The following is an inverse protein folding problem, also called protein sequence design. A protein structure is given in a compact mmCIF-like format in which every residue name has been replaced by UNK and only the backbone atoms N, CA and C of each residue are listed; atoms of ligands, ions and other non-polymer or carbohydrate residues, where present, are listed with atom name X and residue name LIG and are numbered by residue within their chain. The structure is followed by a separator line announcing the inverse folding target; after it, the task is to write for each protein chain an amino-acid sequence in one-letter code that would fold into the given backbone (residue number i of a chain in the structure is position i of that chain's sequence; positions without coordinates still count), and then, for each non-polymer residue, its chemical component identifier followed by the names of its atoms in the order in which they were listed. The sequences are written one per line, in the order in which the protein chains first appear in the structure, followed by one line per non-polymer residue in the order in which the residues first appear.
data_IF_911753047003
#
_entry.id   IF_911753047003
#
_cell.length_a   1.000
_cell.length_b   1.000
_cell.length_c   1.000
_cell.angle_alpha   90.00
_cell.angle_beta   90.00
_cell.angle_gamma   90.00
#
_symmetry.space_group_name_H-M   'P 1'
#
loop_
_entity.id
_entity.type
_entity.pdbx_description
1 polymer ?
#
# COMPACT_ATOMS: atom_id res chain seq x y z
N UNK A 1 27.94 -15.82 -62.12
CA UNK A 1 26.68 -16.36 -61.58
C UNK A 1 27.39 -17.12 -60.07
N UNK A 2 28.59 -18.24 -59.80
CA UNK A 2 28.85 -18.32 -58.65
C UNK A 2 29.50 -17.29 -57.52
N UNK A 3 29.95 -15.95 -57.88
CA UNK A 3 30.66 -15.50 -57.43
C UNK A 3 29.27 -14.43 -56.80
N UNK A 4 28.59 -13.29 -57.64
CA UNK A 4 27.77 -12.62 -57.50
C UNK A 4 26.35 -13.30 -56.68
N UNK A 5 26.01 -14.95 -56.67
CA UNK A 5 24.92 -15.50 -55.48
C UNK A 5 25.63 -15.44 -54.04
N UNK A 6 27.32 -15.53 -53.84
CA UNK A 6 27.97 -15.44 -52.67
C UNK A 6 28.18 -13.90 -52.31
N UNK A 7 27.99 -13.11 -52.99
CA UNK A 7 28.19 -11.83 -52.63
C UNK A 7 26.45 -11.41 -52.01
N UNK A 8 25.69 -11.62 -52.38
CA UNK A 8 24.01 -11.81 -52.26
C UNK A 8 23.99 -11.95 -51.58
N UNK A 9 24.75 -13.29 -50.57
CA UNK A 9 24.02 -13.95 -50.18
C UNK A 9 25.06 -13.49 -48.39
N UNK A 10 26.25 -13.13 -48.74
CA UNK A 10 26.75 -12.55 -47.54
C UNK A 10 26.07 -11.33 -47.10
N UNK A 11 25.85 -10.22 -48.13
CA UNK A 11 25.08 -9.05 -47.73
C UNK A 11 23.71 -9.15 -46.97
N UNK A 12 22.83 -10.36 -47.52
CA UNK A 12 21.98 -10.99 -46.73
C UNK A 12 21.97 -11.16 -45.36
N UNK A 13 22.92 -12.07 -45.15
CA UNK A 13 23.02 -12.21 -43.76
C UNK A 13 23.67 -11.25 -43.02
N UNK A 14 24.68 -10.49 -43.50
CA UNK A 14 25.00 -9.20 -42.51
C UNK A 14 23.95 -8.22 -42.30
N UNK A 15 22.68 -7.91 -43.19
CA UNK A 15 22.15 -7.30 -42.72
C UNK A 15 20.94 -8.11 -42.10
N UNK A 16 20.32 -9.37 -42.34
CA UNK A 16 20.09 -10.29 -40.96
C UNK A 16 20.56 -10.12 -39.32
N UNK A 17 21.56 -10.11 -39.29
CA UNK A 17 22.78 -9.88 -38.16
C UNK A 17 22.33 -8.92 -37.90
N UNK A 18 22.21 -7.52 -38.42
CA UNK A 18 21.94 -5.94 -38.43
C UNK A 18 20.64 -6.05 -37.29
N UNK A 19 20.05 -6.40 -38.25
CA UNK A 19 18.31 -6.58 -37.86
C UNK A 19 18.43 -7.49 -36.03
N UNK A 20 18.66 -8.04 -36.30
CA UNK A 20 18.99 -9.28 -35.23
C UNK A 20 18.83 -8.75 -34.02
N UNK A 21 20.67 -7.96 -34.00
CA UNK A 21 21.30 -7.29 -33.04
C UNK A 21 20.33 -6.10 -32.59
N UNK A 22 19.94 -5.31 -33.55
CA UNK A 22 18.86 -4.78 -33.18
C UNK A 22 17.73 -4.83 -32.50
N UNK A 23 16.73 -5.83 -32.80
CA UNK A 23 15.99 -6.54 -32.25
C UNK A 23 15.91 -6.80 -30.98
N UNK A 24 17.21 -7.69 -30.73
CA UNK A 24 17.76 -7.98 -29.50
C UNK A 24 17.81 -7.09 -28.55
N UNK A 25 18.60 -5.85 -29.02
CA UNK A 25 18.98 -4.82 -28.18
C UNK A 25 17.47 -3.78 -27.70
N UNK A 26 16.28 -3.78 -29.22
CA UNK A 26 15.21 -3.22 -28.49
C UNK A 26 14.77 -3.93 -27.32
N UNK A 27 14.72 -5.10 -27.53
CA UNK A 27 14.08 -6.89 -26.77
C UNK A 27 14.78 -6.46 -25.38
N UNK A 28 16.14 -6.24 -25.24
CA UNK A 28 16.55 -6.32 -24.08
C UNK A 28 15.87 -5.03 -23.12
N UNK A 29 16.01 -3.94 -23.69
CA UNK A 29 15.66 -2.51 -23.32
C UNK A 29 14.32 -2.41 -22.60
N UNK A 30 13.66 -3.02 -23.81
CA UNK A 30 12.10 -3.03 -23.17
C UNK A 30 11.67 -3.89 -21.97
N UNK A 31 12.66 -4.97 -21.80
CA UNK A 31 12.54 -5.95 -21.08
C UNK A 31 13.10 -5.52 -19.06
N UNK A 32 14.10 -4.56 -19.76
CA UNK A 32 14.71 -3.86 -18.57
C UNK A 32 13.55 -2.73 -18.29
N UNK A 33 12.80 -2.11 -19.18
CA UNK A 33 11.66 -1.00 -18.53
C UNK A 33 10.64 -1.81 -17.84
N UNK A 34 10.31 -2.91 -18.16
CA UNK A 34 9.36 -3.65 -17.52
C UNK A 34 9.46 -3.74 -16.15
N UNK A 35 11.20 -4.28 -15.83
CA UNK A 35 11.40 -4.56 -14.94
C UNK A 35 11.26 -3.61 -13.89
N UNK A 36 10.99 -2.50 -14.16
CA UNK A 36 11.43 -1.13 -12.99
C UNK A 36 9.47 -1.07 -12.96
N UNK A 37 9.35 -0.56 -11.42
CA UNK A 37 7.93 -0.64 -10.99
C UNK A 37 7.40 0.82 -12.11
N UNK A 38 5.94 0.91 -12.08
CA UNK A 38 4.93 1.93 -12.50
C UNK A 38 5.95 3.25 -11.83
N UNK A 39 5.56 3.18 -10.90
CA UNK A 39 6.15 4.57 -9.76
C UNK A 39 7.70 5.19 -9.88
N UNK A 40 8.28 4.09 -10.20
CA UNK A 40 10.11 4.40 -10.42
C UNK A 40 9.89 5.10 -12.27
N UNK A 41 8.65 4.49 -12.80
CA UNK A 41 8.58 5.24 -14.53
C UNK A 41 9.02 7.02 -14.64
N UNK A 42 8.63 7.12 -13.83
CA UNK A 42 8.59 9.07 -13.67
C UNK A 42 9.17 9.84 -13.28
N UNK A 43 10.46 9.44 -12.62
CA UNK A 43 11.63 10.32 -12.65
C UNK A 43 12.75 10.13 -13.53
N UNK A 44 12.40 10.57 -14.88
CA UNK A 44 13.75 10.80 -15.62
C UNK A 44 13.39 11.60 -17.16
N UNK A 45 12.88 12.53 -16.58
CA UNK A 45 12.55 13.49 -18.03
C UNK A 45 12.15 15.43 -17.39
N UNK A 46 13.57 15.46 -16.45
CA UNK A 46 13.96 17.11 -16.27
C UNK A 46 15.29 17.47 -15.93
N UNK A 47 16.41 16.68 -17.22
CA UNK A 47 17.91 16.69 -16.48
C UNK A 47 18.18 18.98 -16.88
N UNK A 48 17.84 19.09 -15.51
CA UNK A 48 18.57 20.19 -14.86
C UNK A 48 20.15 20.09 -14.69
N UNK A 49 20.98 20.63 -14.81
CA UNK A 49 22.51 19.97 -14.63
C UNK A 49 22.43 19.97 -13.20
N UNK A 50 22.89 19.17 -12.94
CA UNK A 50 23.41 19.07 -11.13
C UNK A 50 24.38 19.92 -10.97
N UNK A 51 24.51 20.72 -9.85
CA UNK A 51 25.10 21.28 -9.19
C UNK A 51 26.35 20.29 -8.50
N UNK A 52 27.33 20.41 -8.57
CA UNK A 52 28.67 19.53 -8.37
C UNK A 52 28.59 19.44 -6.84
N UNK A 53 27.83 20.20 -5.67
CA UNK A 53 28.76 20.16 -4.35
C UNK A 53 27.62 20.40 -3.49
N UNK A 54 26.27 19.21 -4.33
CA UNK A 54 25.34 18.62 -3.43
C UNK A 54 25.57 17.61 -2.34
N UNK A 55 25.39 17.42 -1.23
CA UNK A 55 25.93 16.19 -0.58
C UNK A 55 25.09 14.64 -0.88
N UNK A 56 25.62 14.13 -1.58
CA UNK A 56 25.08 12.94 -2.18
C UNK A 56 23.33 12.25 -1.91
N UNK A 57 22.62 12.60 -2.72
CA UNK A 57 21.70 11.84 -2.52
C UNK A 57 22.03 10.12 -2.89
N UNK A 58 21.43 9.69 -1.66
CA UNK A 58 21.19 8.41 -1.46
C UNK A 58 20.38 7.68 -2.80
N UNK A 59 21.26 8.14 -4.42
CA UNK A 59 20.20 7.38 -4.78
C UNK A 59 20.15 5.16 -4.82
N UNK A 60 18.56 5.42 -3.91
CA UNK A 60 18.18 3.95 -3.96
C UNK A 60 17.45 3.76 -5.23
N UNK A 61 18.27 2.38 -5.88
CA UNK A 61 18.02 1.92 -6.90
C UNK A 61 16.76 1.53 -6.98
N UNK A 62 15.40 1.49 -7.78
CA UNK A 62 13.95 0.93 -8.20
C UNK A 62 14.10 -0.83 -7.70
N UNK A 63 13.54 -1.30 -6.70
CA UNK A 63 12.92 -2.68 -6.66
C UNK A 63 12.99 -3.35 -7.84
N UNK A 64 13.36 -4.35 -8.63
CA UNK A 64 13.79 -5.01 -10.01
C UNK A 64 12.98 -5.93 -9.98
N UNK A 65 11.87 -6.15 -10.88
CA UNK A 65 11.63 -7.94 -10.96
C UNK A 65 12.65 -8.78 -11.46
N UNK A 66 13.13 -9.63 -10.71
CA UNK A 66 13.85 -10.61 -10.83
C UNK A 66 13.18 -11.67 -12.44
N UNK A 67 12.10 -11.53 -12.50
CA UNK A 67 11.52 -12.93 -13.44
C UNK A 67 10.86 -11.10 -14.43
N UNK A 68 10.91 -11.25 -15.11
CA UNK A 68 9.95 -10.35 -16.27
C UNK A 68 8.47 -10.68 -15.80
N UNK A 69 7.66 -9.37 -16.08
CA UNK A 69 6.52 -9.17 -16.61
C UNK A 69 6.03 -9.95 -17.59
N UNK A 70 4.62 -10.87 -17.62
CA UNK A 70 4.35 -11.38 -18.91
C UNK A 70 4.02 -10.29 -20.01
N UNK A 71 4.08 -10.10 -21.25
CA UNK A 71 3.44 -9.07 -22.14
C UNK A 71 2.29 -8.25 -22.21
N UNK A 72 0.99 -8.81 -21.42
CA UNK A 72 -0.11 -8.68 -21.04
C UNK A 72 0.09 -8.23 -19.46
N UNK A 73 0.77 -8.10 -18.94
CA UNK A 73 1.22 -7.66 -17.40
C UNK A 73 2.26 -6.70 -17.46
N UNK A 74 1.60 -5.55 -16.11
CA UNK A 74 2.29 -4.15 -15.57
C UNK A 74 3.21 -4.52 -14.39
N UNK A 75 4.26 -4.42 -14.79
CA UNK A 75 4.42 -4.60 -13.09
C UNK A 75 4.46 -3.64 -12.38
N UNK A 76 4.00 -3.67 -10.83
CA UNK A 76 3.75 -2.28 -10.01
C UNK A 76 4.75 -2.50 -8.53
N UNK A 77 5.16 -3.58 -8.10
CA UNK A 77 6.15 -3.62 -7.01
C UNK A 77 7.11 -5.10 -7.12
N UNK A 78 7.74 -4.99 -6.24
CA UNK A 78 8.17 -6.34 -5.81
C UNK A 78 8.54 -6.43 -4.65
N UNK A 79 8.63 -7.55 -3.53
CA UNK A 79 8.99 -8.07 -2.65
C UNK A 79 10.16 -9.34 -2.54
N UNK A 80 11.53 -9.40 -1.87
CA UNK A 80 12.40 -10.59 -1.97
C UNK A 80 12.08 -11.46 -0.38
N UNK A 81 11.87 -12.38 -0.41
CA UNK A 81 10.99 -12.71 1.02
C UNK A 81 11.51 -14.46 1.08
N UNK A 82 11.78 -15.24 1.79
CA UNK A 82 11.71 -16.65 2.23
C UNK A 82 10.35 -17.12 2.23
N UNK A 83 9.63 -17.82 1.57
CA UNK A 83 8.88 -18.72 1.48
C UNK A 83 8.70 -19.78 1.90
N UNK A 84 9.55 -20.63 1.80
CA UNK A 84 9.83 -22.38 2.04
C UNK A 84 10.76 -22.65 2.81
N UNK A 85 11.48 -21.82 3.89
CA UNK A 85 12.42 -22.19 4.78
C UNK A 85 13.62 -22.59 3.90
N UNK A 86 13.67 -22.13 2.75
CA UNK A 86 15.14 -22.58 2.10
C UNK A 86 16.41 -21.71 1.76
N UNK A 87 17.45 -21.56 2.09
CA UNK A 87 18.44 -20.29 1.74
C UNK A 87 18.28 -19.70 0.48
N UNK A 88 17.53 -19.99 -0.57
CA UNK A 88 17.37 -19.27 -1.21
C UNK A 88 16.07 -17.83 -1.41
N UNK A 89 15.80 -16.95 -1.80
CA UNK A 89 14.73 -16.08 -1.78
C UNK A 89 13.48 -16.65 -3.20
N UNK A 90 12.56 -16.39 -2.60
CA UNK A 90 11.45 -15.87 -4.02
C UNK A 90 11.47 -14.61 -3.91
N UNK A 91 10.84 -13.94 -5.08
CA UNK A 91 10.59 -12.88 -5.55
C UNK A 91 8.35 -12.79 -5.02
N UNK A 92 8.29 -12.19 -4.31
CA UNK A 92 6.94 -11.85 -4.52
C UNK A 92 6.47 -10.31 -5.72
N UNK A 93 6.48 -10.73 -6.96
CA UNK A 93 5.90 -9.78 -7.61
C UNK A 93 4.08 -9.33 -7.70
N UNK A 94 3.80 -8.00 -7.56
CA UNK A 94 2.31 -7.33 -7.51
C UNK A 94 2.42 -6.76 -9.46
N UNK A 95 1.38 -7.51 -9.88
CA UNK A 95 1.65 -6.83 -11.47
C UNK A 95 0.04 -6.77 -11.86
N UNK A 96 -0.49 -5.90 -12.51
CA UNK A 96 -1.92 -5.51 -13.38
C UNK A 96 -1.70 -5.97 -14.79
N UNK A 97 -2.99 -7.34 -15.04
CA UNK A 97 -2.86 -7.99 -16.13
C UNK A 97 -3.40 -6.39 -17.16
N UNK A 98 -3.28 -6.83 -18.07
CA UNK A 98 -3.95 -5.49 -19.02
C UNK A 98 -4.78 -5.96 -19.83
N UNK A 99 -5.61 -6.99 -19.36
CA UNK A 99 -6.60 -7.55 -20.70
C UNK A 99 -7.77 -8.41 -19.43
N UNK A 100 -7.20 -8.39 -18.49
CA UNK A 100 -8.81 -8.84 -17.59
C UNK A 100 -9.62 -7.94 -17.51
N UNK A 101 -10.86 -9.01 -17.62
CA UNK A 101 -12.25 -8.48 -17.76
C UNK A 101 -12.88 -7.27 -16.41
N UNK A 102 -11.85 -7.33 -15.54
CA UNK A 102 -12.07 -6.70 -14.31
C UNK A 102 -11.01 -5.86 -14.00
N UNK A 103 -9.96 -5.73 -14.33
CA UNK A 103 -9.09 -5.01 -13.80
C UNK A 103 -8.28 -5.21 -12.81
N UNK A 104 -8.48 -6.39 -12.24
CA UNK A 104 -7.58 -6.65 -10.80
C UNK A 104 -6.61 -7.13 -10.76
N UNK A 105 -5.40 -6.50 -9.63
CA UNK A 105 -4.34 -6.93 -9.35
C UNK A 105 -4.06 -8.36 -8.62
N UNK A 106 -2.72 -8.68 -9.12
CA UNK A 106 -2.32 -10.36 -9.34
C UNK A 106 -1.23 -10.37 -8.60
N UNK A 107 -1.05 -11.15 -7.89
CA UNK A 107 0.42 -11.56 -6.73
C UNK A 107 1.06 -13.00 -7.91
N UNK A 108 2.00 -12.49 -8.11
CA UNK A 108 3.11 -13.72 -8.47
C UNK A 108 4.43 -14.13 -7.96
N UNK A 109 4.55 -15.49 -7.26
CA UNK A 109 5.66 -15.73 -6.96
C UNK A 109 6.05 -16.42 -7.76
N UNK A 110 8.16 -16.15 -7.95
CA UNK A 110 8.72 -16.31 -8.30
C UNK A 110 10.24 -16.90 -7.29
N UNK A 111 10.40 -18.09 -8.03
CA UNK A 111 10.63 -19.20 -7.05
C UNK A 111 12.64 -19.35 -8.08
N UNK A 112 13.45 -19.09 -7.17
CA UNK A 112 14.57 -19.54 -7.67
C UNK A 112 15.21 -21.10 -7.74
N UNK A 113 15.43 -21.34 -9.10
CA UNK A 113 16.51 -22.70 -9.39
C UNK A 113 17.69 -22.44 -9.52
N UNK A 114 18.64 -23.40 -8.40
CA UNK A 114 19.96 -23.16 -8.76
C UNK A 114 20.29 -23.96 -9.61
N UNK A 115 19.84 -24.89 -10.15
CA UNK A 115 20.16 -25.66 -11.29
C UNK A 115 20.56 -25.17 -12.73
N UNK A 116 19.64 -24.04 -12.73
CA UNK A 116 19.74 -23.04 -14.19
C UNK A 116 19.96 -21.46 -13.47
N UNK A 117 20.36 -20.97 -12.24
CA UNK A 117 20.64 -19.85 -11.36
C UNK A 117 19.53 -18.87 -11.88
N UNK A 118 18.36 -19.33 -12.04
CA UNK A 118 17.20 -18.45 -12.86
C UNK A 118 16.25 -18.67 -11.84
N UNK A 119 15.56 -17.72 -12.45
CA UNK A 119 14.09 -17.61 -11.47
C UNK A 119 13.24 -17.80 -12.40
N UNK A 120 11.90 -18.69 -12.01
CA UNK A 120 10.79 -19.05 -12.64
C UNK A 120 9.66 -19.05 -12.47
N UNK A 121 8.42 -18.73 -12.75
CA UNK A 121 7.37 -18.14 -12.38
C UNK A 121 6.41 -19.85 -11.32
N UNK A 122 6.64 -19.71 -10.29
CA UNK A 122 5.86 -20.66 -9.51
C UNK A 122 4.53 -20.59 -9.31
N UNK A 123 3.88 -19.53 -9.38
CA UNK A 123 2.28 -19.40 -9.01
C UNK A 123 2.36 -18.07 -9.47
N UNK A 124 0.50 -18.24 -9.67
CA UNK A 124 -0.02 -16.50 -9.74
C UNK A 124 -1.33 -16.83 -9.20
N UNK A 125 -1.88 -15.52 -8.42
CA UNK A 125 -3.09 -15.53 -7.82
C UNK A 125 -3.86 -14.09 -8.09
N UNK A 126 -5.37 -14.49 -8.13
CA UNK A 126 -5.96 -13.14 -8.21
C UNK A 126 -6.30 -12.39 -6.85
N UNK A 127 -5.79 -10.72 -6.42
CA UNK A 127 -6.40 -10.28 -5.55
C UNK A 127 -8.16 -9.48 -5.54
N UNK A 128 -8.40 -8.93 -4.98
CA UNK A 128 -9.50 -7.97 -5.08
C UNK A 128 -9.10 -6.93 -5.17
N UNK A 129 -8.24 -6.43 -5.26
CA UNK A 129 -7.64 -5.09 -5.58
C UNK A 129 -7.52 -4.65 -6.75
N UNK A 130 -7.81 -3.45 -7.30
CA UNK A 130 -7.71 -2.66 -8.76
C UNK A 130 -6.66 -2.00 -9.25
N UNK A 131 -6.97 -0.71 -7.86
CA UNK A 131 -6.14 0.34 -7.96
C UNK A 131 -5.05 0.21 -7.44
N UNK A 132 -4.01 0.17 -8.51
CA UNK A 132 -2.46 0.32 -8.79
C UNK A 132 -1.76 0.67 -7.41
N UNK A 133 -2.00 2.11 -7.22
CA UNK A 133 -1.37 2.84 -6.34
C UNK A 133 -1.81 2.69 -4.61
N UNK A 134 -2.92 1.80 -4.57
CA UNK A 134 -3.47 1.41 -3.28
C UNK A 134 -3.28 0.04 -3.33
N UNK A 135 -2.88 -1.21 -3.75
CA UNK A 135 -2.17 -2.26 -2.93
C UNK A 135 -0.96 -2.41 -2.07
N UNK A 136 -0.63 -3.10 -1.01
CA UNK A 136 0.03 -3.45 -0.16
C UNK A 136 -0.04 -4.51 -0.04
N UNK A 137 1.50 -5.14 -0.05
CA UNK A 137 1.46 -6.72 0.07
C UNK A 137 2.56 -7.01 1.47
N UNK A 138 1.85 -7.56 2.52
CA UNK A 138 2.35 -7.54 3.77
C UNK A 138 2.62 -9.52 4.37
N UNK A 139 3.68 -9.67 4.30
CA UNK A 139 3.96 -11.21 4.51
C UNK A 139 3.92 -11.08 6.23
N UNK A 140 2.78 -11.90 6.50
CA UNK A 140 2.86 -12.08 8.36
C UNK A 140 2.36 -13.60 8.54
N UNK A 141 3.04 -13.73 9.67
CA UNK A 141 2.20 -15.07 10.28
C UNK A 141 1.27 -14.91 11.15
N UNK A 142 -0.13 -15.19 10.14
CA UNK A 142 -1.44 -15.00 11.04
C UNK A 142 -2.14 -15.97 12.02
N UNK A 143 -1.11 -17.33 12.02
CA UNK A 143 -1.88 -18.38 13.15
C UNK A 143 -1.06 -18.86 13.73
N UNK A 144 0.61 -18.07 13.95
CA UNK A 144 1.63 -18.52 14.78
C UNK A 144 2.77 -20.12 14.44
N UNK A 145 2.18 -20.41 13.53
CA UNK A 145 2.97 -21.79 12.94
C UNK A 145 3.94 -21.88 12.57
N UNK A 146 4.91 -20.45 12.02
CA UNK A 146 5.71 -19.79 11.51
C UNK A 146 6.20 -19.71 9.85
N UNK A 147 4.69 -20.27 9.43
CA UNK A 147 4.42 -19.46 8.10
C UNK A 147 4.31 -18.58 7.56
N UNK A 148 4.38 -18.14 6.92
CA UNK A 148 4.14 -16.62 6.43
C UNK A 148 2.74 -16.56 5.21
N UNK A 149 2.08 -15.90 5.50
CA UNK A 149 0.75 -15.79 5.10
C UNK A 149 1.31 -14.25 4.05
N UNK A 150 0.85 -14.55 3.03
CA UNK A 150 0.48 -12.79 1.98
C UNK A 150 -0.49 -12.79 2.03
N UNK A 151 -0.72 -11.08 2.82
CA UNK A 151 -1.79 -10.24 3.16
C UNK A 151 -2.07 -9.04 1.66
N UNK A 152 -2.70 -8.91 1.02
CA UNK A 152 -2.83 -8.30 -0.18
C UNK A 152 -4.26 -7.35 0.07
N UNK A 153 -3.59 -6.36 0.65
CA UNK A 153 -4.66 -5.08 0.85
C UNK A 153 -4.65 -4.32 -0.17
N UNK A 154 -5.64 -3.49 -0.71
CA UNK A 154 -6.11 -2.75 -1.39
C UNK A 154 -7.48 -1.89 -1.64
N UNK A 155 -7.82 -2.02 -3.13
CA UNK A 155 -8.79 -0.94 -3.18
C UNK A 155 -10.10 -1.54 -4.54
N UNK A 156 -11.23 -1.97 -4.40
CA UNK A 156 -11.52 -2.36 -5.74
C UNK A 156 -12.45 -1.53 -6.40
N UNK A 157 -12.77 -1.92 -7.32
CA UNK A 157 -13.27 -0.56 -8.70
C UNK A 157 -14.84 0.25 -7.76
N UNK A 158 -15.59 -0.15 -6.76
CA UNK A 158 -16.26 0.27 -5.93
C UNK A 158 -15.49 1.45 -4.47
N UNK A 159 -14.72 1.39 -4.89
CA UNK A 159 -13.87 2.05 -3.72
C UNK A 159 -13.89 1.51 -1.91
N UNK A 160 -13.66 0.31 -1.92
CA UNK A 160 -14.23 -0.47 -0.96
C UNK A 160 -12.57 -0.71 -0.68
N UNK A 161 -12.58 -1.35 0.46
CA UNK A 161 -10.85 -1.88 0.69
C UNK A 161 -11.31 -3.42 0.85
N UNK A 162 -9.98 -3.62 0.12
CA UNK A 162 -9.87 -5.55 -0.16
C UNK A 162 -8.87 -6.08 1.05
N UNK A 163 -9.12 -6.93 1.08
CA UNK A 163 -7.97 -8.12 1.52
C UNK A 163 -8.03 -9.52 1.04
N UNK A 164 -7.26 -9.90 0.18
CA UNK A 164 -6.94 -11.28 -0.26
C UNK A 164 -5.28 -12.02 0.56
N UNK A 165 -5.99 -12.85 1.04
CA UNK A 165 -4.53 -13.88 2.05
C UNK A 165 -4.44 -15.20 1.34
N UNK A 166 -2.94 -14.86 0.64
CA UNK A 166 -2.62 -16.26 -0.17
C UNK A 166 -1.70 -16.93 1.23
N UNK A 167 -1.87 -18.53 1.47
CA UNK A 167 -1.06 -19.37 2.54
C UNK A 167 -0.81 -20.49 1.40
N UNK A 168 0.27 -21.10 1.29
CA UNK A 168 0.77 -21.99 1.14
C UNK A 168 0.52 -23.48 1.55
N UNK A 169 -0.19 -24.52 1.29
CA UNK A 169 -1.11 -25.51 1.63
C UNK A 169 -0.17 -26.38 0.65
N UNK A 170 0.84 -26.83 -0.44
CA UNK A 170 1.40 -27.66 -1.00
C UNK A 170 2.44 -27.06 -1.70
N UNK A 171 3.42 -28.36 -2.45
CA UNK A 171 4.26 -28.20 -3.05
C UNK A 171 4.39 -28.02 -4.63
N UNK A 172 5.07 -26.53 -5.23
CA UNK A 172 5.28 -27.09 -6.66
C UNK A 172 4.01 -25.85 -6.90
N UNK A 173 3.63 -25.73 -8.08
CA UNK A 173 1.97 -25.12 -8.94
C UNK A 173 0.92 -25.10 -8.28
N UNK A 174 0.74 -25.24 -7.57
CA UNK A 174 -0.63 -25.23 -6.49
C UNK A 174 -0.04 -25.52 -5.24
N UNK A 175 0.57 -24.64 -4.94
CA UNK A 175 1.51 -24.49 -3.30
C UNK A 175 0.65 -23.39 -2.59
N UNK A 176 -0.13 -22.47 -3.28
CA UNK A 176 -0.97 -21.38 -2.86
C UNK A 176 -1.60 -21.42 -2.94
N UNK A 177 -3.41 -20.70 -1.95
CA UNK A 177 -4.54 -20.94 -2.26
C UNK A 177 -4.81 -19.60 -1.49
N UNK A 178 -5.78 -19.10 -1.92
CA UNK A 178 -6.79 -17.98 -1.02
C UNK A 178 -6.93 -18.39 -0.29
N UNK A 179 -7.09 -18.36 1.18
CA UNK A 179 -7.66 -18.58 2.58
C UNK A 179 -8.41 -17.23 3.15
N UNK A 180 -8.36 -15.97 2.57
CA UNK A 180 -9.63 -15.30 2.99
C UNK A 180 -9.39 -14.07 1.47
N UNK A 181 -10.81 -14.04 1.36
CA UNK A 181 -10.85 -12.73 0.22
C UNK A 181 -12.25 -12.21 0.21
N UNK A 182 -12.35 -11.02 0.74
CA UNK A 182 -12.83 -10.11 0.86
C UNK A 182 -13.48 -8.84 0.76
N UNK A 183 -13.95 -8.09 0.62
CA UNK A 183 -14.06 -6.38 0.70
C UNK A 183 -15.30 -5.80 0.90
N UNK A 184 -14.97 -4.69 1.75
CA UNK A 184 -15.59 -3.89 3.03
C UNK A 184 -15.10 -2.50 3.21
N UNK A 185 -16.24 -1.72 3.69
CA UNK A 185 -15.61 -0.38 3.80
C UNK A 185 -14.27 -0.17 4.49
N UNK A 186 -13.95 -0.92 5.99
CA UNK A 186 -12.91 -1.03 6.23
C UNK A 186 -12.74 -2.52 6.70
N UNK A 187 -10.93 -2.82 6.88
CA UNK A 187 -10.41 -4.34 6.86
C UNK A 187 -9.54 -3.97 8.07
N UNK A 188 -9.62 -4.88 9.45
CA UNK A 188 -8.39 -4.81 9.95
C UNK A 188 -8.02 -6.13 10.46
N UNK A 189 -6.99 -6.65 10.36
CA UNK A 189 -6.58 -7.89 11.07
C UNK A 189 -5.93 -7.62 12.43
N UNK A 190 -6.36 -8.75 13.37
CA UNK A 190 -5.80 -8.19 14.70
C UNK A 190 -5.18 -9.31 15.21
N UNK A 191 -4.27 -9.38 15.78
CA UNK A 191 -3.24 -10.12 15.94
C UNK A 191 -3.28 -10.47 17.67
N UNK A 192 -4.19 -11.59 18.39
CA UNK A 192 -4.29 -10.81 19.97
C UNK A 192 -2.95 -12.09 20.09
N UNK A 193 -1.80 -11.48 20.75
CA UNK A 193 -0.67 -12.15 21.28
C UNK A 193 -0.20 -13.36 20.86
N UNK A 194 0.92 -13.58 21.14
CA UNK A 194 2.31 -14.80 20.53
C UNK A 194 1.47 -15.96 20.59
N UNK A 195 0.08 -15.68 20.95
CA UNK A 195 -0.55 -17.56 21.14
C UNK A 195 -1.52 -17.85 20.96
N UNK A 196 -2.58 -16.96 20.16
CA UNK A 196 -3.86 -16.90 19.81
C UNK A 196 -3.72 -16.06 18.42
N UNK A 197 -4.63 -17.33 17.06
CA UNK A 197 -4.64 -17.00 16.13
C UNK A 197 -5.36 -15.56 15.35
N UNK A 198 -4.49 -14.71 14.65
CA UNK A 198 -4.92 -13.77 14.10
C UNK A 198 -6.75 -13.52 13.85
N UNK A 199 -7.18 -12.56 14.10
CA UNK A 199 -8.95 -12.41 13.39
C UNK A 199 -9.21 -11.44 12.37
N UNK A 200 -9.70 -11.57 11.58
CA UNK A 200 -10.40 -10.36 10.66
C UNK A 200 -11.61 -9.85 10.78
N UNK A 201 -11.29 -8.86 10.70
CA UNK A 201 -12.30 -7.73 11.05
C UNK A 201 -12.79 -7.14 9.82
N UNK A 202 -14.23 -7.48 9.17
CA UNK A 202 -14.44 -6.44 7.86
C UNK A 202 -15.76 -6.09 7.92
N UNK A 203 -15.65 -4.69 8.08
CA UNK A 203 -16.99 -3.39 8.11
C UNK A 203 -17.52 -3.51 7.13
N UNK A 204 -18.75 -3.84 7.16
CA UNK A 204 -19.75 -3.19 5.45
C UNK A 204 -20.26 -2.75 6.26
N UNK A 205 -21.31 -1.88 5.02
CA UNK A 205 -22.44 -0.72 5.17
C UNK A 205 -23.64 -1.73 5.92
N UNK A 206 -24.48 -1.26 6.53
CA UNK A 206 -25.72 -1.78 7.20
C UNK A 206 -26.90 -1.78 6.05
N UNK A 207 -27.24 -2.60 5.65
CA UNK A 207 -28.39 -2.57 4.56
C UNK A 207 -29.49 -1.94 5.41
N UNK A 208 -29.97 -1.95 6.23
CA UNK A 208 -31.27 -1.64 7.53
C UNK A 208 -30.72 -0.61 8.34
N UNK A 209 -29.85 0.04 8.36
CA UNK A 209 -29.14 1.14 8.76
C UNK A 209 -30.19 2.65 9.17
N UNK A 210 -30.38 3.41 9.65
CA UNK A 210 -30.76 4.66 9.59
C UNK A 210 -29.85 5.82 9.34
N UNK A 211 -28.34 5.37 9.49
CA UNK A 211 -27.57 6.36 8.87
C UNK A 211 -26.88 5.87 8.23
N UNK A 212 -26.67 6.62 6.62
CA UNK A 212 -25.88 6.09 6.06
C UNK A 212 -23.97 5.34 6.02
N UNK A 213 -23.73 5.96 6.96
CA UNK A 213 -22.59 5.43 8.06
C UNK A 213 -22.67 4.17 9.07
N UNK A 214 -23.61 3.74 9.03
CA UNK A 214 -24.01 2.99 10.02
C UNK A 214 -23.13 1.25 9.15
N UNK A 215 -22.69 0.45 9.97
CA UNK A 215 -21.56 -0.45 9.65
C UNK A 215 -22.12 -1.76 10.36
N UNK A 216 -22.06 -3.02 9.58
CA UNK A 216 -21.97 -4.22 10.30
C UNK A 216 -20.86 -4.64 9.89
N UNK A 217 -19.96 -5.22 11.50
CA UNK A 217 -19.01 -5.92 12.04
C UNK A 217 -18.92 -7.28 11.78
N UNK A 218 -18.25 -7.37 10.46
CA UNK A 218 -18.45 -9.30 10.62
C UNK A 218 -16.60 -9.84 10.90
N UNK A 219 -16.97 -10.59 12.07
CA UNK A 219 -15.62 -11.20 13.05
C UNK A 219 -15.16 -12.59 12.28
N UNK A 220 -13.93 -12.69 11.34
CA UNK A 220 -13.55 -13.80 10.94
C UNK A 220 -12.48 -14.72 11.51
N UNK A 221 -12.68 -15.99 11.81
CA UNK A 221 -11.60 -16.77 12.54
C UNK A 221 -11.00 -17.72 11.80
N UNK A 222 -9.76 -18.48 11.86
CA UNK A 222 -9.34 -19.01 11.49
C UNK A 222 -10.37 -20.67 11.67
N UNK A 223 -10.79 -21.27 10.48
CA UNK A 223 -11.61 -22.39 10.36
C UNK A 223 -10.58 -23.73 10.08
N UNK A 224 -10.50 -24.68 9.36
CA UNK A 224 -9.73 -26.12 8.75
C UNK A 224 -8.64 -25.50 8.19
N UNK A 225 -9.15 -24.85 6.84
CA UNK A 225 -8.51 -24.45 5.91
C UNK A 225 -8.38 -22.98 5.59
N UNK A 226 -9.32 -22.23 5.61
CA UNK A 226 -9.79 -20.97 5.50
C UNK A 226 -10.17 -19.96 6.69
N UNK A 227 -10.57 -19.22 6.55
CA UNK A 227 -11.34 -17.98 7.48
C UNK A 227 -12.38 -17.61 7.11
N UNK A 228 -13.18 -18.14 8.20
CA UNK A 228 -14.85 -18.42 8.24
C UNK A 228 -15.35 -17.46 8.71
N UNK A 229 -16.48 -16.97 8.35
CA UNK A 229 -17.25 -15.55 8.97
C UNK A 229 -17.75 -16.29 10.61
N UNK A 230 -17.82 -15.51 11.09
CA UNK A 230 -18.44 -15.29 12.93
C UNK A 230 -19.42 -14.48 13.04
N UNK A 231 -19.75 -14.00 14.31
CA UNK A 231 -20.92 -12.96 14.69
C UNK A 231 -20.77 -11.79 14.15
N UNK A 232 -22.15 -11.47 13.55
CA UNK A 232 -22.40 -9.87 12.94
C UNK A 232 -22.53 -8.92 14.35
N UNK A 233 -22.13 -8.05 13.97
CA UNK A 233 -22.77 -6.66 15.40
C UNK A 233 -22.75 -5.58 14.28
N UNK A 234 -23.87 -5.27 14.83
CA UNK A 234 -24.58 -3.46 14.39
C UNK A 234 -23.29 -2.73 15.06
N UNK A 235 -23.12 -1.49 14.37
CA UNK A 235 -22.34 0.06 14.98
C UNK A 235 -23.14 1.12 14.18
N UNK A 236 -23.62 1.59 14.86
CA UNK A 236 -24.71 2.57 14.83
C UNK A 236 -23.62 4.10 14.11
N UNK A 237 -23.69 4.53 12.99
CA UNK A 237 -23.22 5.81 12.67
C UNK A 237 -23.57 7.04 13.57
N UNK A 238 -22.87 7.76 13.38
CA UNK A 238 -23.45 9.00 14.14
C UNK A 238 -23.96 9.79 13.49
N UNK A 239 -25.05 10.19 13.76
CA UNK A 239 -26.07 11.46 12.15
C UNK A 239 -25.63 12.37 11.77
N UNK A 240 -24.66 12.38 10.53
CA UNK A 240 -24.22 13.24 10.26
C UNK A 240 -25.00 13.79 9.55
N UNK A 241 -25.06 15.13 9.65
CA UNK A 241 -26.58 16.17 8.60
C UNK A 241 -26.07 15.53 7.10
N UNK A 242 -26.85 15.11 6.59
CA UNK A 242 -26.98 14.22 4.95
C UNK A 242 -26.31 15.59 4.30
N UNK A 243 -26.39 16.54 4.33
CA UNK A 243 -26.15 17.97 3.64
C UNK A 243 -24.45 18.27 4.25
N UNK A 244 -23.96 17.61 4.94
CA UNK A 244 -22.54 17.19 5.05
C UNK A 244 -21.82 16.58 4.09
N UNK A 245 -22.40 15.28 4.09
CA UNK A 245 -21.77 14.16 3.76
C UNK A 245 -22.33 14.17 2.38
N UNK A 246 -23.04 14.60 1.99
CA UNK A 246 -23.11 14.74 -0.10
C UNK A 246 -22.09 16.23 -0.13
N UNK A 247 -21.55 17.13 0.58
CA UNK A 247 -20.21 17.97 0.07
C UNK A 247 -19.09 17.42 0.34
N UNK A 248 -18.85 16.37 1.86
CA UNK A 248 -17.64 16.12 1.41
C UNK A 248 -16.95 14.74 0.49
N UNK A 249 -18.72 13.75 0.68
CA UNK A 249 -18.43 12.63 0.33
C UNK A 249 -19.07 13.04 -1.62
N UNK A 250 -18.79 13.53 -1.97
CA UNK A 250 -18.74 14.20 -3.56
C UNK A 250 -18.22 13.26 -4.63
N UNK A 251 -17.73 12.18 -4.15
CA UNK A 251 -16.96 11.00 -5.21
C UNK A 251 -15.71 11.87 -5.83
N UNK A 252 -15.10 12.71 -5.42
CA UNK A 252 -13.99 13.36 -5.45
C UNK A 252 -12.96 13.24 -4.54
N UNK A 253 -12.12 12.95 -4.60
CA UNK A 253 -10.63 12.89 -3.22
C UNK A 253 -10.02 14.18 -3.18
N UNK A 254 -9.91 14.94 -4.06
CA UNK A 254 -9.57 16.34 -3.61
C UNK A 254 -10.56 17.16 -2.85
N UNK A 255 -12.13 17.06 -2.58
CA UNK A 255 -13.35 17.58 -1.87
C UNK A 255 -12.76 17.34 -0.53
N UNK A 256 -12.74 15.52 -0.45
CA UNK A 256 -12.49 15.20 0.90
C UNK A 256 -10.53 15.84 1.32
N UNK A 257 -9.77 15.71 0.69
CA UNK A 257 -8.30 16.49 1.13
C UNK A 257 -8.74 17.79 1.07
N UNK A 258 -9.25 18.74 0.82
CA UNK A 258 -9.48 20.10 1.26
C UNK A 258 -10.51 20.16 2.83
N UNK A 259 -11.59 19.14 3.08
CA UNK A 259 -12.36 18.99 4.08
C UNK A 259 -10.71 18.75 5.28
N UNK A 260 -10.61 17.89 5.01
CA UNK A 260 -9.27 17.17 5.81
C UNK A 260 -7.78 18.33 5.78
N UNK A 261 -7.71 19.60 5.69
CA UNK A 261 -7.33 20.64 5.74
C UNK A 261 -6.90 21.27 7.10
N UNK A 262 -5.63 21.21 7.60
CA UNK A 262 -5.59 21.81 9.11
C UNK A 262 -5.35 21.03 9.80
N UNK A 263 -5.59 21.11 11.37
CA UNK A 263 -5.21 20.90 12.47
C UNK A 263 -6.15 19.78 13.21
N UNK A 264 -5.90 18.35 13.05
CA UNK A 264 -6.83 17.45 13.82
C UNK A 264 -5.37 16.72 15.16
N UNK A 265 -6.68 16.53 16.38
CA UNK A 265 -6.14 16.13 17.54
C UNK A 265 -6.69 14.91 17.90
N UNK A 266 -5.90 13.57 18.26
CA UNK A 266 -6.53 12.55 18.89
C UNK A 266 -6.93 12.39 19.82
N UNK A 267 -8.13 11.92 19.79
CA UNK A 267 -8.90 11.47 20.76
C UNK A 267 -8.32 10.33 21.77
N UNK A 268 -7.87 11.06 22.80
CA UNK A 268 -7.48 9.79 23.87
C UNK A 268 -8.16 10.02 25.22
N UNK A 269 -8.40 8.53 25.96
CA UNK A 269 -8.68 8.15 27.17
C UNK A 269 -7.87 8.27 27.94
N UNK A 270 -7.14 9.12 28.27
CA UNK A 270 -6.18 9.62 29.61
C UNK A 270 -5.43 10.72 29.82
N UNK A 271 -4.49 10.75 30.68
CA UNK A 271 -3.43 11.53 30.51
C UNK A 271 -1.91 11.48 29.74
N UNK A 272 -2.08 12.45 28.95
CA UNK A 272 -0.75 12.64 27.59
C UNK A 272 -1.20 13.97 27.50
N UNK A 273 0.36 14.59 26.42
CA UNK A 273 -0.22 15.35 25.29
C UNK A 273 -0.72 14.26 24.01
N UNK A 274 -1.78 14.83 23.48
CA UNK A 274 -2.53 14.28 22.36
C UNK A 274 -1.54 14.18 21.19
N UNK A 275 -1.54 13.15 20.37
CA UNK A 275 -0.94 13.02 19.13
C UNK A 275 -2.01 13.98 18.31
N UNK A 276 -0.86 14.87 17.73
CA UNK A 276 -1.51 15.46 16.57
C UNK A 276 -1.21 15.66 15.08
N UNK A 277 -1.73 15.50 14.17
CA UNK A 277 -1.91 15.60 12.52
C UNK A 277 -2.39 17.15 12.07
N UNK A 278 -1.29 17.29 11.25
CA UNK A 278 -1.29 18.49 10.21
C UNK A 278 -1.42 18.60 8.94
N UNK A 279 -2.73 18.19 7.65
CA UNK A 279 -3.23 18.18 6.90
C UNK A 279 -2.51 19.38 6.26
N UNK A 280 -1.47 19.44 5.28
CA UNK A 280 -1.49 20.34 4.31
C UNK A 280 -1.76 20.03 3.16
N UNK A 281 -3.08 19.79 2.24
CA UNK A 281 -3.67 19.30 0.95
C UNK A 281 -2.88 20.08 -0.50
N UNK A 282 -2.51 21.56 -0.05
CA UNK A 282 -1.99 22.30 -1.32
C UNK A 282 -0.59 21.86 -1.41
N UNK A 283 0.31 21.68 -0.10
CA UNK A 283 1.48 21.20 -0.26
C UNK A 283 1.98 19.34 -0.58
N UNK A 284 0.95 19.49 -0.23
CA UNK A 284 0.97 17.13 -0.16
C UNK A 284 1.70 17.00 0.89
N UNK A 285 1.56 17.36 2.12
CA UNK A 285 2.54 16.92 3.05
C UNK A 285 1.61 16.45 5.02
N UNK A 286 1.86 15.89 5.50
CA UNK A 286 1.37 15.41 6.86
C UNK A 286 2.48 15.51 7.50
N UNK A 287 2.11 16.12 8.69
CA UNK A 287 2.91 16.62 9.92
C UNK A 287 1.94 15.66 10.96
N UNK A 288 3.05 15.32 11.92
CA UNK A 288 3.02 13.95 13.09
C UNK A 288 3.23 14.85 13.86
N UNK A 289 3.06 15.21 15.27
CA UNK A 289 3.41 15.35 16.24
C UNK A 289 2.95 15.14 17.75
N UNK A 290 3.67 14.09 18.09
CA UNK A 290 3.42 13.59 19.40
C UNK A 290 4.50 13.74 20.55
N UNK A 291 4.38 13.20 21.71
CA UNK A 291 5.55 13.36 22.82
C UNK A 291 6.84 12.99 22.76
N UNK A 292 7.04 12.07 21.57
CA UNK A 292 7.96 11.38 21.32
C UNK A 292 8.64 11.63 20.72
N UNK A 293 7.79 12.16 19.08
CA UNK A 293 8.09 12.34 17.94
C UNK A 293 7.89 13.22 16.92
N UNK A 294 8.15 13.97 15.85
CA UNK A 294 8.10 14.74 15.17
C UNK A 294 8.60 14.40 13.91
N UNK A 295 7.26 13.83 12.79
CA UNK A 295 7.56 13.37 11.68
C UNK A 295 7.07 14.67 10.52
N UNK A 296 7.34 14.09 9.20
CA UNK A 296 6.69 14.54 7.93
C UNK A 296 6.91 13.96 6.89
N UNK A 297 5.78 13.85 6.32
CA UNK A 297 5.42 12.65 4.98
C UNK A 297 4.83 13.46 4.10
N UNK A 298 5.24 12.73 3.16
CA UNK A 298 4.60 13.02 1.63
C UNK A 298 3.55 12.36 1.37
N UNK A 299 2.30 13.27 1.10
CA UNK A 299 1.33 13.18 0.68
C UNK A 299 0.96 12.24 -0.70
N UNK A 300 1.16 11.10 -1.00
CA UNK A 300 0.52 10.64 -2.75
C UNK A 300 -0.93 11.00 -2.74
N UNK A 301 -1.11 10.60 -4.58
CA UNK A 301 -2.38 11.10 -5.10
C UNK A 301 -3.29 9.83 -4.14
N UNK A 302 -4.14 10.49 -3.44
CA UNK A 302 -5.63 9.93 -2.77
C UNK A 302 -6.53 9.16 -3.83
N UNK A 303 -6.85 7.92 -3.25
CA UNK A 303 -8.18 7.28 -3.96
C UNK A 303 -9.20 7.44 -3.36
N UNK A 304 -10.76 7.62 -3.69
CA UNK A 304 -11.78 7.66 -2.98
C UNK A 304 -11.95 6.29 -2.38
N UNK A 305 -12.72 6.19 -1.07
CA UNK A 305 -12.98 5.48 0.02
C UNK A 305 -14.91 5.54 0.28
N UNK A 306 -15.37 4.41 0.59
CA UNK A 306 -16.79 5.10 0.91
C UNK A 306 -17.15 5.98 1.69
N UNK A 307 -16.20 5.99 2.85
CA UNK A 307 -16.48 7.65 3.58
C UNK A 307 -15.39 8.02 3.62
N UNK A 308 -14.12 8.33 2.68
CA UNK A 308 -13.64 8.92 2.91
C UNK A 308 -12.15 8.45 2.16
N UNK A 309 -10.82 8.83 2.21
CA UNK A 309 -9.40 8.37 0.86
C UNK A 309 -9.10 7.39 1.67
N UNK A 310 -7.72 6.88 0.49
CA UNK A 310 -6.63 6.08 0.96
C UNK A 310 -6.05 6.94 -0.07
N UNK A 311 -4.60 7.41 0.34
CA UNK A 311 -3.25 7.73 0.17
C UNK A 311 -2.09 6.87 0.07
N UNK A 312 -1.07 6.81 -0.72
CA UNK A 312 0.19 6.17 -0.67
C UNK A 312 0.61 7.15 0.27
N UNK A 313 1.77 7.52 1.21
CA UNK A 313 2.23 8.21 2.32
C UNK A 313 3.83 7.89 2.23
N UNK A 314 5.08 8.69 2.41
CA UNK A 314 6.52 8.37 2.22
C UNK A 314 7.09 9.38 3.09
N UNK A 315 7.66 8.55 4.06
CA UNK A 315 8.42 9.45 5.12
C UNK A 315 9.35 10.50 4.33
N UNK A 316 9.65 11.68 4.74
CA UNK A 316 10.25 12.89 4.17
C UNK A 316 11.46 12.64 4.08
N UNK A 317 11.95 11.82 5.53
CA UNK A 317 13.43 12.00 6.29
C UNK A 317 13.74 10.47 5.69
N UNK A 318 12.89 9.30 5.57
CA UNK A 318 13.31 8.07 4.76
C UNK A 318 12.44 7.68 3.87
N UNK A 319 12.78 8.31 2.44
CA UNK A 319 11.68 7.78 1.80
C UNK A 319 11.45 6.27 1.73
N UNK A 320 11.82 5.48 2.03
CA UNK A 320 11.93 3.94 1.81
C UNK A 320 11.00 3.96 2.77
N UNK A 321 10.73 4.56 3.71
CA UNK A 321 9.14 3.86 4.80
C UNK A 321 8.39 4.69 4.21
N UNK A 322 7.54 3.75 3.38
CA UNK A 322 6.24 3.51 2.42
C UNK A 322 4.80 3.32 3.10
N UNK A 323 4.30 3.88 3.65
CA UNK A 323 2.41 4.11 4.07
C UNK A 323 1.51 3.94 3.05
N UNK A 324 0.27 2.75 3.71
CA UNK A 324 -0.95 3.48 2.86
C UNK A 324 -1.72 3.63 4.08
N UNK A 325 -2.24 5.12 3.41
CA UNK A 325 -2.83 5.93 4.86
C UNK A 325 -4.47 5.78 4.47
N UNK A 326 -5.10 5.69 5.10
CA UNK A 326 -6.57 5.49 5.09
C UNK A 326 -7.45 6.51 6.44
N UNK A 327 -7.53 7.60 5.83
CA UNK A 327 -8.90 8.43 6.23
C UNK A 327 -10.24 8.22 6.50
N UNK A 328 -10.98 7.68 7.36
CA UNK A 328 -12.44 7.25 7.27
C UNK A 328 -13.08 8.74 7.93
N UNK A 329 -14.18 9.52 7.67
CA UNK A 329 -15.36 10.30 8.05
C UNK A 329 -15.95 9.50 9.04
N UNK A 330 -16.24 9.61 10.73
CA UNK A 330 -16.58 9.21 11.33
C UNK A 330 -17.54 10.43 11.98
N UNK A 331 -17.50 10.99 11.82
CA UNK A 331 -18.67 12.67 12.63
C UNK A 331 -18.16 13.80 11.77
N UNK A 332 -18.93 14.61 12.10
CA UNK A 332 -18.92 16.08 11.32
C UNK A 332 -17.26 17.01 11.62
N UNK A 333 -16.63 16.93 12.77
CA UNK A 333 -15.56 17.15 13.07
C UNK A 333 -14.58 16.13 13.19
N UNK A 334 -14.89 14.60 13.27
CA UNK A 334 -14.13 13.22 13.70
C UNK A 334 -14.25 12.55 12.44
N UNK A 335 -12.53 11.98 12.25
CA UNK A 335 -12.07 11.03 11.25
C UNK A 335 -11.28 10.02 11.99
N UNK A 336 -11.57 8.85 11.26
CA UNK A 336 -10.38 7.97 11.59
C UNK A 336 -9.29 7.51 10.59
N UNK A 337 -8.06 7.69 11.30
CA UNK A 337 -6.74 7.30 10.96
C UNK A 337 -6.09 6.15 10.81
N UNK A 338 -5.60 5.59 10.21
CA UNK A 338 -5.20 4.34 10.27
C UNK A 338 -3.89 4.09 8.99
N UNK A 339 -3.26 3.69 9.33
CA UNK A 339 -1.51 3.44 8.71
C UNK A 339 -1.56 2.27 8.58
N UNK A 340 -0.77 1.87 7.19
CA UNK A 340 -0.60 0.28 6.96
C UNK A 340 0.89 0.13 5.86
N UNK A 341 1.16 -0.23 6.70
CA UNK A 341 3.34 -0.28 6.74
C UNK A 341 3.26 -1.06 4.82
N UNK A 342 4.05 -0.63 4.27
CA UNK A 342 3.93 -1.10 2.24
C UNK A 342 5.47 -2.10 2.74
N UNK A 343 5.83 -2.04 3.83
CA UNK A 343 7.10 -3.06 3.37
C UNK A 343 7.24 -3.89 5.11
N UNK A 344 7.73 -5.13 4.61
CA UNK A 344 8.91 -5.39 5.86
C UNK A 344 9.30 -5.02 6.98
N UNK A 345 8.77 -4.11 7.40
CA UNK A 345 9.74 -3.47 9.07
C UNK A 345 9.80 -4.69 9.78
N UNK A 346 11.33 -5.09 9.93
CA UNK A 346 12.04 -5.78 10.92
C UNK A 346 11.48 -5.27 12.29
N UNK A 347 11.26 -4.47 12.53
CA UNK A 347 10.59 -3.54 13.28
C UNK A 347 9.62 -3.23 13.61
N UNK A 348 8.51 -3.97 14.69
CA UNK A 348 7.28 -3.01 15.37
C UNK A 348 7.32 -1.49 15.10
N UNK A 349 7.08 -0.78 14.43
CA UNK A 349 7.38 0.47 14.53
C UNK A 349 6.04 0.96 14.67
N UNK A 350 5.87 2.00 15.99
CA UNK A 350 4.86 1.96 17.15
C UNK A 350 4.29 3.03 16.16
N UNK A 351 3.01 2.33 15.90
CA UNK A 351 1.47 3.04 14.83
C UNK A 351 1.14 3.92 15.97
N UNK A 352 1.85 4.70 16.90
CA UNK A 352 0.77 5.34 17.95
C UNK A 352 -0.10 6.95 17.84
N UNK A 353 0.05 6.91 16.15
CA UNK A 353 -0.74 7.83 15.35
C UNK A 353 -2.52 6.97 14.75
N UNK A 354 -2.65 5.46 14.80
CA UNK A 354 -3.74 5.27 14.53
C UNK A 354 -4.84 5.86 15.36
N UNK A 355 -6.15 5.86 15.23
CA UNK A 355 -7.21 6.41 16.01
C UNK A 355 -8.34 7.06 15.44
N UNK A 356 -9.12 7.38 16.50
CA UNK A 356 -10.02 8.56 16.40
C UNK A 356 -9.24 10.30 16.77
N UNK A 357 -9.47 10.96 16.14
CA UNK A 357 -9.30 12.48 15.40
C UNK A 357 -9.94 13.63 15.36
N UNK A 358 -10.18 14.56 16.15
CA UNK A 358 -10.84 15.52 16.02
C UNK A 358 -10.65 16.79 15.36
N UNK A 359 -11.15 17.76 15.11
CA UNK A 359 -10.43 18.83 14.18
C UNK A 359 -10.19 19.67 15.38
N UNK A 360 -9.28 20.38 15.39
CA UNK A 360 -9.24 21.11 16.49
C UNK A 360 -9.53 22.84 16.59
N UNK A 361 -10.02 22.96 17.26
CA UNK A 361 -10.88 24.51 17.60
C UNK A 361 -10.10 25.29 18.40
N UNK A 362 -10.82 26.76 18.28
CA UNK A 362 -10.07 27.71 18.62
C UNK A 362 -9.05 27.70 20.53
N UNK A 363 -9.95 27.04 20.84
CA UNK A 363 -9.79 26.79 22.61
C UNK A 363 -8.79 25.71 22.75
N UNK A 364 -8.68 24.51 22.03
CA UNK A 364 -7.62 23.77 21.64
C UNK A 364 -5.91 24.49 21.49
N UNK A 365 -6.03 25.71 21.10
CA UNK A 365 -4.81 26.31 20.69
C UNK A 365 -4.44 27.23 21.75
N UNK A 366 -4.86 27.78 22.32
CA UNK A 366 -4.98 28.63 23.31
C UNK A 366 -4.32 27.60 24.53
N UNK A 367 -4.64 26.36 24.84
CA UNK A 367 -3.89 25.52 26.11
C UNK A 367 -2.28 25.15 25.60
N UNK A 368 -1.83 25.27 24.65
CA UNK A 368 -0.75 24.97 23.88
C UNK A 368 0.23 26.40 24.14
N UNK A 369 -0.68 27.32 23.83
CA UNK A 369 0.03 28.86 23.88
C UNK A 369 0.56 28.87 25.31
N UNK A 370 -0.18 28.43 26.26
CA UNK A 370 0.53 28.59 27.26
C UNK A 370 1.18 27.88 27.93
N UNK A 371 1.65 26.43 27.36
CA UNK A 371 2.54 25.97 28.08
C UNK A 371 3.98 26.13 27.29
N UNK A 372 4.23 27.13 26.60
CA UNK A 372 5.51 27.63 25.95
C UNK A 372 6.02 28.71 27.08
N UNK A 373 5.16 29.02 27.35
CA UNK A 373 5.72 30.58 28.54
C UNK A 373 6.21 29.94 29.85
N UNK A 374 6.73 29.25 30.08
CA UNK A 374 8.19 29.26 31.48
C UNK A 374 8.50 30.80 31.48
N UNK A 375 7.30 31.22 32.46
CA UNK A 375 7.94 32.54 32.74
C UNK A 375 9.47 32.50 33.45
N UNK A 376 10.34 33.81 33.05
CA UNK A 376 11.57 33.20 33.66
C UNK A 376 11.61 33.81 35.12
N UNK A 377 12.89 33.29 35.79
CA UNK A 377 12.72 32.88 37.22
C UNK A 377 13.16 34.32 37.44
N UNK A 378 12.33 35.41 38.69
CA UNK A 378 12.71 36.53 39.08
C UNK A 378 14.02 36.23 40.14
N UNK A 379 14.76 36.93 39.63
CA UNK A 379 16.05 36.73 40.58
C UNK A 379 16.44 37.71 41.95
N UNK A 380 16.16 36.54 42.99
CA UNK A 380 16.29 37.59 44.06
C UNK A 380 17.19 36.81 45.37
#
# INVERSE_FOLDING_TARGET
MKRAIKVISSLAFLLAFVFFIFFFGRMRQDNLKASLPVAGRIVELTSTPADPDAPGDLNVAPQRAKINPEWNETFLDAIDMNLDDDEELEQVLTVKPSVSNNGKISIVIADFQPNTGSYFRLWKGETLAAKPNAIVVQPRDLLGDGSLELLCFGIDEANRQTLTVFKRLGAGQEAYYSVFSESGISINVNDTSDESLASIDVFKNALDGSSPLDQTKIVYSWGKEKFEPGTESFIPGVNIEQALMSRILTGQAEDFELYLDGLWIKEIEGIGQPTALYFDAEGRKISIHSTAEQQQWDWGRSNVAFSGIYAPISNSAVPEMLRLLGIDLVGIDRVRVKATAQQIVKFTMREDWDGVYRRANAEDLDSRTQGAMRKAPEEG
#
